data_IF_446605204669
#
_entry.id   IF_446605204669
#
_cell.length_a   1.000
_cell.length_b   1.000
_cell.length_c   1.000
_cell.angle_alpha   90.00
_cell.angle_beta   90.00
_cell.angle_gamma   90.00
#
_symmetry.space_group_name_H-M   'P 1'
#
loop_
_entity.id
_entity.type
_entity.pdbx_description
1 polymer ?
#
# COMPACT_ATOMS: atom_id res chain seq x y z
N UNK A 1 48.13 -40.93 16.56
CA UNK A 1 47.01 -41.32 16.28
C UNK A 1 46.02 -40.26 16.06
N UNK A 2 45.92 -38.57 16.03
CA UNK A 2 45.64 -37.45 15.44
C UNK A 2 45.39 -37.18 13.90
N UNK A 3 46.48 -37.55 12.89
CA UNK A 3 46.64 -37.11 11.99
C UNK A 3 45.62 -38.58 11.21
N UNK A 4 45.48 -39.22 11.28
CA UNK A 4 44.43 -40.01 10.37
C UNK A 4 43.05 -39.53 10.77
N UNK A 5 42.62 -39.33 11.74
CA UNK A 5 41.54 -38.49 12.33
C UNK A 5 41.46 -37.54 11.28
N UNK A 6 42.25 -36.51 11.89
CA UNK A 6 42.21 -35.15 10.66
C UNK A 6 41.92 -35.38 9.31
N UNK A 7 42.80 -36.25 8.49
CA UNK A 7 42.57 -36.56 7.54
C UNK A 7 41.06 -37.60 6.71
N UNK A 8 40.60 -38.43 7.82
CA UNK A 8 38.60 -38.76 7.59
C UNK A 8 37.82 -37.85 7.69
N UNK A 9 37.88 -36.41 8.98
CA UNK A 9 37.21 -35.75 8.73
C UNK A 9 37.27 -34.64 7.50
N UNK A 10 38.33 -34.86 7.41
CA UNK A 10 38.58 -33.60 6.22
C UNK A 10 37.72 -34.52 4.73
N UNK A 11 37.61 -35.75 4.73
CA UNK A 11 37.19 -36.29 3.48
C UNK A 11 35.94 -36.86 3.44
N UNK A 12 35.26 -36.52 4.94
CA UNK A 12 33.92 -36.54 4.99
C UNK A 12 33.57 -35.02 5.03
N UNK A 13 34.06 -34.15 5.28
CA UNK A 13 33.58 -33.02 4.92
C UNK A 13 33.78 -32.55 3.75
N UNK A 14 34.54 -33.00 2.77
CA UNK A 14 34.89 -32.78 1.18
C UNK A 14 33.55 -33.16 0.26
N UNK A 15 33.14 -34.83 0.81
CA UNK A 15 32.35 -35.17 0.16
C UNK A 15 30.94 -34.64 0.62
N UNK A 16 30.98 -34.52 1.67
CA UNK A 16 29.66 -33.40 2.33
C UNK A 16 29.34 -32.30 1.48
N UNK A 17 30.51 -31.62 1.15
CA UNK A 17 30.22 -30.02 0.79
C UNK A 17 30.11 -30.61 -0.97
N UNK A 18 30.23 -31.05 -1.79
CA UNK A 18 29.78 -31.57 -2.97
C UNK A 18 28.73 -31.65 -3.06
N UNK A 19 27.46 -32.44 -2.27
CA UNK A 19 25.97 -32.11 -2.31
C UNK A 19 25.74 -31.16 -2.27
N UNK A 20 26.14 -30.67 -1.39
CA UNK A 20 25.32 -29.37 -0.78
C UNK A 20 25.38 -27.94 -1.74
N UNK A 21 26.63 -28.12 -2.70
CA UNK A 21 27.07 -27.01 -3.42
C UNK A 21 25.89 -26.79 -5.13
N UNK A 22 25.81 -28.57 -5.28
CA UNK A 22 24.73 -29.08 -5.78
C UNK A 22 23.01 -28.10 -5.69
N UNK A 23 22.99 -28.78 -4.61
CA UNK A 23 21.42 -28.63 -4.04
C UNK A 23 21.50 -26.96 -3.82
N UNK A 24 22.64 -25.90 -3.16
CA UNK A 24 22.39 -25.00 -3.01
C UNK A 24 22.46 -23.78 -4.47
N UNK A 25 22.81 -24.69 -5.47
CA UNK A 25 22.72 -23.89 -6.44
C UNK A 25 21.38 -24.04 -7.28
N UNK A 26 20.55 -25.36 -7.18
CA UNK A 26 19.45 -25.74 -7.75
C UNK A 26 18.90 -24.89 -6.88
N UNK A 27 18.78 -24.77 -5.91
CA UNK A 27 17.76 -23.59 -4.89
C UNK A 27 18.13 -22.09 -5.23
N UNK A 28 18.95 -21.67 -5.63
CA UNK A 28 19.24 -20.58 -6.12
C UNK A 28 18.41 -20.44 -7.81
N UNK A 29 18.69 -21.16 -8.09
CA UNK A 29 18.03 -21.25 -9.65
C UNK A 29 16.89 -21.24 -9.33
N UNK A 30 15.93 -22.23 -8.60
CA UNK A 30 14.25 -22.10 -8.15
C UNK A 30 13.89 -20.87 -8.05
N UNK A 31 14.83 -20.18 -6.96
CA UNK A 31 14.19 -19.17 -6.01
C UNK A 31 14.69 -17.91 -7.14
N UNK A 32 15.26 -18.08 -8.53
CA UNK A 32 15.71 -16.99 -9.58
C UNK A 32 14.41 -17.31 -10.33
N UNK A 33 13.68 -18.00 -10.39
CA UNK A 33 13.00 -18.76 -11.73
C UNK A 33 11.33 -18.21 -10.62
N UNK A 34 11.45 -18.23 -9.41
CA UNK A 34 10.31 -17.88 -8.40
C UNK A 34 10.47 -16.71 -8.46
N UNK A 35 10.97 -15.49 -8.66
CA UNK A 35 11.06 -14.46 -8.40
C UNK A 35 10.69 -13.69 -9.54
N UNK A 36 11.36 -14.06 -10.59
CA UNK A 36 10.97 -13.74 -12.33
C UNK A 36 9.31 -14.00 -12.49
N UNK A 37 8.87 -14.97 -12.24
CA UNK A 37 7.59 -15.29 -11.98
C UNK A 37 6.66 -14.04 -11.60
N UNK A 38 7.18 -13.90 -10.39
CA UNK A 38 6.25 -12.87 -9.37
C UNK A 38 5.86 -12.07 -10.04
N UNK A 39 7.34 -11.23 -10.32
CA UNK A 39 7.90 -10.41 -10.94
C UNK A 39 7.19 -10.20 -12.40
N UNK A 40 7.60 -10.74 -13.11
CA UNK A 40 6.56 -10.64 -14.54
C UNK A 40 5.27 -10.24 -14.91
N UNK A 41 4.64 -10.39 -13.91
CA UNK A 41 2.94 -9.55 -14.24
C UNK A 41 3.26 -7.73 -13.85
N UNK A 42 4.48 -7.56 -12.80
CA UNK A 42 4.10 -6.24 -12.57
C UNK A 42 5.02 -5.16 -13.76
N UNK A 43 6.05 -5.55 -14.50
CA UNK A 43 6.39 -5.02 -15.40
C UNK A 43 5.24 -5.49 -16.54
N UNK A 44 4.67 -6.59 -17.30
CA UNK A 44 3.93 -7.07 -18.18
C UNK A 44 2.84 -5.83 -17.80
N UNK A 45 1.85 -5.42 -16.90
CA UNK A 45 1.35 -4.36 -16.59
C UNK A 45 1.82 -2.77 -16.92
N UNK A 46 3.21 -2.61 -16.87
CA UNK A 46 3.75 -1.53 -16.56
C UNK A 46 3.89 -1.23 -18.50
N UNK A 47 4.70 -2.72 -19.13
CA UNK A 47 4.59 -2.45 -20.38
C UNK A 47 3.46 -2.08 -21.35
N UNK A 48 2.09 -3.29 -20.78
CA UNK A 48 0.73 -2.63 -21.19
C UNK A 48 0.05 -1.34 -21.18
N UNK A 49 0.52 -0.61 -19.92
CA UNK A 49 -0.36 0.74 -19.74
C UNK A 49 0.48 1.87 -20.52
N UNK A 50 1.87 1.56 -20.70
CA UNK A 50 2.84 2.78 -21.28
C UNK A 50 2.12 2.53 -22.56
N UNK A 51 2.39 1.08 -23.26
CA UNK A 51 2.12 0.90 -24.22
C UNK A 51 0.61 2.05 -24.66
N UNK A 52 -0.47 1.46 -24.42
CA UNK A 52 -1.65 1.56 -24.92
C UNK A 52 -2.05 3.03 -24.52
N UNK A 53 -1.53 3.50 -23.03
CA UNK A 53 -1.37 4.57 -22.58
C UNK A 53 -1.15 5.77 -22.96
N UNK A 54 0.29 5.28 -23.48
CA UNK A 54 0.85 6.44 -24.61
C UNK A 54 0.28 7.01 -25.81
N UNK A 55 -0.48 5.80 -26.76
CA UNK A 55 -1.53 5.94 -28.16
C UNK A 55 -2.65 6.53 -27.43
N UNK A 56 -3.37 6.33 -26.28
CA UNK A 56 -4.66 6.99 -25.86
C UNK A 56 -4.56 8.47 -25.56
N UNK A 57 -3.06 9.03 -24.65
CA UNK A 57 -2.91 10.13 -24.49
C UNK A 57 -2.05 11.18 -25.63
N UNK A 58 -1.58 10.80 -26.14
CA UNK A 58 -0.75 11.35 -27.35
C UNK A 58 -1.40 10.83 -28.78
N UNK A 59 -2.16 9.90 -29.05
CA UNK A 59 -3.00 10.05 -29.87
C UNK A 59 -3.96 10.87 -30.50
N UNK A 60 -3.86 10.93 -32.22
CA UNK A 60 -5.36 11.94 -32.71
C UNK A 60 -6.50 11.54 -32.79
N UNK A 61 -6.80 9.98 -32.16
CA UNK A 61 -7.87 9.66 -33.09
C UNK A 61 -9.19 9.59 -32.29
N UNK A 62 -10.30 9.54 -32.40
CA UNK A 62 -11.97 9.73 -31.04
C UNK A 62 -11.46 9.46 -30.30
N UNK A 63 -11.66 10.44 -29.06
CA UNK A 63 -11.92 9.73 -27.70
C UNK A 63 -10.06 9.31 -27.28
N UNK A 64 -8.90 10.13 -28.30
CA UNK A 64 -7.35 9.98 -27.73
C UNK A 64 -7.28 11.61 -27.02
N UNK A 65 -6.32 11.76 -27.02
CA UNK A 65 -5.56 13.13 -26.31
C UNK A 65 -6.29 13.51 -24.94
N UNK A 66 -6.75 14.83 -24.95
CA UNK A 66 -7.78 15.33 -23.87
C UNK A 66 -8.89 14.49 -23.77
N UNK A 67 -9.45 14.06 -25.07
CA UNK A 67 -10.72 13.64 -24.54
C UNK A 67 -10.83 12.22 -24.24
N UNK A 68 -9.91 11.30 -23.38
CA UNK A 68 -9.09 10.36 -22.96
C UNK A 68 -9.82 10.38 -21.81
N UNK A 69 -9.44 11.91 -20.80
CA UNK A 69 -9.58 11.93 -19.69
C UNK A 69 -11.05 12.07 -19.14
N UNK A 70 -11.90 12.86 -20.24
CA UNK A 70 -13.27 13.31 -20.44
C UNK A 70 -14.05 12.04 -20.65
N UNK A 71 -13.82 10.99 -21.72
CA UNK A 71 -14.54 9.89 -21.85
C UNK A 71 -14.59 9.03 -20.91
N UNK A 72 -16.14 8.55 -21.09
CA UNK A 72 -16.43 6.95 -20.45
C UNK A 72 -15.46 6.07 -20.72
N UNK A 73 -15.44 4.87 -19.54
CA UNK A 73 -14.53 3.87 -20.16
C UNK A 73 -15.84 3.08 -20.71
N UNK A 74 -15.36 2.53 -22.09
CA UNK A 74 -15.71 1.60 -23.00
C UNK A 74 -15.41 0.25 -22.43
N UNK A 75 -16.03 -0.79 -23.12
CA UNK A 75 -15.74 -2.17 -23.75
C UNK A 75 -14.56 -2.83 -23.43
N UNK A 76 -13.78 -3.46 -22.71
CA UNK A 76 -12.07 -4.16 -22.63
C UNK A 76 -11.54 -2.68 -22.42
N UNK A 77 -10.63 -2.36 -23.57
CA UNK A 77 -9.39 -1.28 -23.57
C UNK A 77 -9.90 0.16 -24.43
N UNK A 78 -11.09 -0.16 -24.80
CA UNK A 78 -11.78 1.26 -25.06
C UNK A 78 -11.92 2.33 -24.57
N UNK A 79 -12.55 3.61 -24.76
CA UNK A 79 -12.87 4.89 -24.10
C UNK A 79 -12.20 5.52 -23.20
N UNK A 80 -12.37 6.14 -22.36
CA UNK A 80 -11.58 7.28 -21.59
C UNK A 80 -11.07 6.30 -20.06
N UNK A 81 -10.24 7.35 -19.18
CA UNK A 81 -10.23 7.08 -18.12
C UNK A 81 -11.08 8.04 -16.83
N UNK A 82 -12.21 8.58 -17.31
CA UNK A 82 -12.71 10.20 -16.64
C UNK A 82 -13.64 9.24 -15.37
N UNK A 83 -14.20 7.81 -15.28
CA UNK A 83 -14.64 7.77 -13.98
C UNK A 83 -13.60 7.60 -13.20
N UNK A 84 -12.13 6.46 -13.34
CA UNK A 84 -11.12 6.48 -12.31
C UNK A 84 -10.91 7.79 -11.98
N UNK A 85 -10.72 8.57 -13.02
CA UNK A 85 -9.96 9.63 -12.86
C UNK A 85 -10.45 10.76 -11.62
N UNK A 86 -11.92 10.85 -11.93
CA UNK A 86 -13.11 11.68 -11.33
C UNK A 86 -13.05 11.20 -10.08
N UNK A 87 -13.49 9.82 -9.76
CA UNK A 87 -14.32 9.31 -8.87
C UNK A 87 -12.47 8.98 -8.07
N UNK A 88 -11.45 8.94 -8.89
CA UNK A 88 -10.33 8.78 -7.32
C UNK A 88 -10.09 10.44 -7.17
N UNK A 89 -10.32 11.46 -7.83
CA UNK A 89 -10.61 12.98 -6.92
C UNK A 89 -11.98 12.99 -5.76
N UNK A 90 -12.88 12.60 -6.06
CA UNK A 90 -14.02 12.48 -5.25
C UNK A 90 -14.01 12.35 -4.04
N UNK A 91 -13.10 11.24 -4.26
CA UNK A 91 -12.86 10.20 -3.07
C UNK A 91 -12.36 10.77 -2.16
N UNK A 92 -10.64 11.41 -2.59
CA UNK A 92 -9.52 11.83 -1.93
C UNK A 92 -10.22 12.98 -1.67
N UNK A 93 -11.11 14.03 -1.76
CA UNK A 93 -11.21 14.97 -1.36
C UNK A 93 -12.07 15.12 -0.24
N UNK A 94 -13.33 14.18 -0.67
CA UNK A 94 -14.15 14.08 0.38
C UNK A 94 -13.37 13.38 1.63
N UNK A 95 -12.34 12.53 1.58
CA UNK A 95 -11.56 11.97 2.24
C UNK A 95 -10.56 12.92 3.69
N UNK A 96 -10.33 13.74 2.90
CA UNK A 96 -9.50 14.92 2.82
C UNK A 96 -9.97 16.21 4.11
N UNK A 97 -11.78 16.18 4.01
CA UNK A 97 -12.66 17.30 4.07
C UNK A 97 -12.75 16.59 5.51
N UNK A 98 -13.01 15.32 5.49
CA UNK A 98 -12.60 15.01 6.97
C UNK A 98 -12.16 14.61 7.76
N UNK A 99 -10.96 13.74 7.51
CA UNK A 99 -9.83 13.19 7.94
C UNK A 99 -9.34 14.03 7.95
N UNK A 100 -8.15 15.29 7.25
CA UNK A 100 -7.15 16.10 7.63
C UNK A 100 -7.93 16.68 9.08
N UNK A 101 -9.01 17.55 9.05
CA UNK A 101 -9.33 18.74 9.95
C UNK A 101 -9.48 18.08 11.29
N UNK A 102 -9.81 16.54 11.52
CA UNK A 102 -9.85 15.85 12.81
C UNK A 102 -8.97 15.32 13.23
N UNK A 103 -7.95 14.85 12.38
CA UNK A 103 -6.65 14.81 12.91
C UNK A 103 -5.75 15.63 12.87
N UNK A 104 -5.69 16.89 12.66
CA UNK A 104 -4.90 18.06 12.72
C UNK A 104 -5.17 18.74 14.41
N UNK A 105 -6.29 18.65 14.00
CA UNK A 105 -7.32 19.14 15.67
C UNK A 105 -6.58 18.46 16.64
N UNK A 106 -7.13 17.20 16.47
CA UNK A 106 -6.92 16.10 17.45
C UNK A 106 -5.42 15.86 17.57
N UNK A 107 -4.26 16.05 17.21
CA UNK A 107 -3.18 16.20 16.93
C UNK A 107 -2.67 18.07 17.90
N UNK A 108 -3.43 18.50 17.67
CA UNK A 108 -3.34 20.07 17.71
C UNK A 108 -3.43 20.36 19.75
N UNK A 109 -4.67 19.60 19.62
CA UNK A 109 -5.59 19.73 21.13
C UNK A 109 -4.57 18.68 22.37
N UNK A 110 -4.23 17.52 21.38
CA UNK A 110 -3.32 16.45 22.58
C UNK A 110 -1.51 17.54 22.64
N UNK A 111 -1.38 18.01 21.75
CA UNK A 111 0.25 18.42 21.50
C UNK A 111 0.27 19.26 22.77
N UNK A 112 -0.44 20.21 22.49
CA UNK A 112 -0.41 21.86 23.13
C UNK A 112 -1.59 22.04 24.63
N UNK A 113 -2.43 21.31 24.44
CA UNK A 113 -3.66 21.61 25.54
C UNK A 113 -3.72 20.53 26.56
N UNK A 114 -2.87 19.17 26.56
CA UNK A 114 -3.75 18.15 27.30
C UNK A 114 -1.84 18.01 28.04
N UNK A 115 -1.88 17.86 29.31
CA UNK A 115 -0.83 17.80 29.86
C UNK A 115 -0.85 15.78 30.04
N UNK A 116 0.47 15.86 30.58
CA UNK A 116 0.47 14.30 30.39
C UNK A 116 0.16 13.64 31.28
N UNK A 117 -0.48 12.47 30.50
CA UNK A 117 -1.71 11.83 31.16
C UNK A 117 -2.21 10.21 31.01
N UNK A 118 -3.89 10.26 31.56
CA UNK A 118 -3.92 8.96 31.03
C UNK A 118 -4.70 9.13 29.61
N UNK A 119 -5.30 10.17 30.03
CA UNK A 119 -6.38 10.87 28.55
C UNK A 119 -5.23 10.64 27.43
N UNK A 120 -4.16 11.46 27.64
CA UNK A 120 -2.82 11.65 26.26
C UNK A 120 -2.91 10.08 25.84
N UNK A 121 -1.89 9.27 27.14
CA UNK A 121 -1.48 8.08 26.97
C UNK A 121 -2.53 6.50 25.75
N UNK A 122 -4.06 6.54 25.84
CA UNK A 122 -4.40 6.23 25.38
C UNK A 122 -5.43 6.33 23.85
N UNK A 123 -4.83 7.85 23.90
CA UNK A 123 -5.25 8.42 22.62
C UNK A 123 -3.75 8.34 21.22
N UNK A 124 -2.84 8.39 22.00
CA UNK A 124 -1.32 8.20 21.34
C UNK A 124 -1.24 6.79 21.50
N UNK A 125 -1.60 5.92 22.64
CA UNK A 125 -1.83 4.58 21.86
C UNK A 125 -2.93 3.68 21.16
N UNK A 126 -3.70 4.22 20.94
CA UNK A 126 -5.21 4.08 19.85
C UNK A 126 -4.59 4.24 18.67
N UNK A 127 -3.60 5.22 18.59
CA UNK A 127 -3.38 5.72 17.10
C UNK A 127 -2.11 5.33 16.77
N UNK A 128 -1.17 4.50 17.56
CA UNK A 128 -0.26 3.71 17.30
C UNK A 128 -0.45 2.27 17.02
N UNK A 129 -1.41 1.87 17.60
CA UNK A 129 -2.25 0.54 16.99
C UNK A 129 -3.33 0.68 15.73
N UNK A 130 -3.77 1.68 15.68
CA UNK A 130 -4.55 2.34 14.01
C UNK A 130 -2.92 1.99 13.40
N UNK A 131 -2.04 3.03 13.50
CA UNK A 131 -1.09 3.01 12.55
C UNK A 131 -0.31 1.77 12.50
N UNK A 132 -0.19 0.61 13.21
CA UNK A 132 -0.17 -0.76 12.93
C UNK A 132 -1.17 -1.72 12.04
N UNK A 133 -2.23 -1.36 11.78
CA UNK A 133 -3.28 -2.05 11.15
C UNK A 133 -3.02 -1.92 9.96
N UNK A 134 -3.05 -3.09 9.14
CA UNK A 134 -2.92 -3.05 7.56
C UNK A 134 -4.08 -2.49 6.76
N UNK A 135 -3.12 -1.94 5.60
CA UNK A 135 -4.79 -1.39 4.67
C UNK A 135 -5.95 -1.80 4.89
N UNK A 136 -5.56 -3.52 4.13
CA UNK A 136 -6.51 -3.94 3.68
C UNK A 136 -7.60 -4.42 4.65
N UNK A 137 -7.40 -4.34 6.16
CA UNK A 137 -8.35 -4.54 7.07
C UNK A 137 -8.76 -3.03 7.28
N UNK A 138 -9.04 -1.86 7.05
CA UNK A 138 -9.52 -0.56 6.95
C UNK A 138 -10.46 -1.24 5.74
N UNK A 139 -10.16 -1.69 4.50
CA UNK A 139 -10.93 -1.61 3.44
C UNK A 139 -12.30 -3.10 4.15
N UNK A 140 -11.58 -3.82 4.77
CA UNK A 140 -12.56 -4.83 4.84
C UNK A 140 -13.84 -4.43 6.39
N UNK A 141 -13.36 -3.73 7.14
CA UNK A 141 -14.38 -2.94 8.44
C UNK A 141 -14.97 -2.01 7.41
N UNK A 142 -14.12 -0.55 6.91
CA UNK A 142 -15.18 -0.19 5.70
C UNK A 142 -16.46 -0.39 5.13
N UNK A 143 -16.13 -2.23 4.70
CA UNK A 143 -17.10 -2.35 3.59
C UNK A 143 -18.31 -2.69 4.90
N UNK A 144 -18.01 -3.89 5.57
CA UNK A 144 -18.79 -4.27 6.57
C UNK A 144 -19.60 -3.23 7.50
N UNK A 145 -18.78 -2.27 8.37
CA UNK A 145 -19.43 -0.98 9.10
C UNK A 145 -20.10 -0.19 8.38
N UNK A 146 -19.68 0.21 6.89
CA UNK A 146 -20.08 1.09 6.27
C UNK A 146 -21.52 0.85 5.26
N UNK A 147 -21.05 -0.14 4.71
CA UNK A 147 -21.80 -0.88 3.78
C UNK A 147 -22.83 -1.77 4.12
N UNK A 148 -22.24 -2.39 4.99
CA UNK A 148 -23.54 -3.62 5.58
C UNK A 148 -23.89 -3.42 6.60
N UNK A 149 -23.48 -2.89 7.67
CA UNK A 149 -24.25 -2.12 8.86
C UNK A 149 -24.61 -0.88 8.77
N UNK A 150 -24.18 -0.10 8.30
CA UNK A 150 -24.86 1.53 8.03
C UNK A 150 -25.55 1.69 6.67
N UNK A 151 -25.42 0.52 5.98
CA UNK A 151 -26.56 0.47 4.78
C UNK A 151 -26.29 2.00 4.03
N UNK A 152 -24.60 2.46 3.75
CA UNK A 152 -24.82 3.58 2.93
C UNK A 152 -24.41 2.84 1.60
N UNK A 153 -24.14 1.87 1.18
CA UNK A 153 -23.98 1.43 0.02
C UNK A 153 -22.73 1.79 -0.37
N UNK A 154 -22.10 0.58 -1.58
CA UNK A 154 -21.40 1.08 -2.28
C UNK A 154 -21.30 1.90 -3.10
N UNK A 155 -20.64 2.56 -2.66
CA UNK A 155 -20.10 4.30 -3.51
C UNK A 155 -18.78 5.18 -2.92
N UNK A 156 -19.02 6.27 -3.10
CA UNK A 156 -17.72 7.13 -3.17
C UNK A 156 -17.79 7.40 -1.38
N UNK A 157 -19.31 7.23 -1.00
CA UNK A 157 -19.10 7.98 0.58
C UNK A 157 -18.24 7.09 1.78
N UNK A 158 -19.01 5.90 1.03
CA UNK A 158 -18.49 4.77 2.29
C UNK A 158 -16.99 4.56 1.82
N UNK A 159 -16.54 4.49 0.51
CA UNK A 159 -15.06 4.79 0.61
C UNK A 159 -14.38 5.65 0.63
N UNK A 160 -14.36 6.91 1.30
CA UNK A 160 -14.08 8.04 1.31
C UNK A 160 -13.86 8.33 3.26
N UNK A 161 -14.58 7.59 3.61
CA UNK A 161 -15.05 7.54 5.34
C UNK A 161 -13.84 6.36 5.64
N UNK A 162 -13.76 5.32 4.45
CA UNK A 162 -12.89 4.15 4.88
C UNK A 162 -11.40 5.01 4.45
N UNK A 163 -11.57 5.43 3.32
CA UNK A 163 -10.31 6.25 3.25
C UNK A 163 -9.97 7.47 4.66
N UNK A 164 -10.67 8.07 4.85
CA UNK A 164 -10.25 9.27 5.81
C UNK A 164 -9.64 8.52 7.43
N UNK A 165 -10.71 7.19 7.86
CA UNK A 165 -10.19 6.66 9.18
C UNK A 165 -8.39 6.06 8.96
N UNK A 166 -8.20 5.66 7.49
CA UNK A 166 -7.14 5.17 7.44
C UNK A 166 -6.34 6.25 7.17
N UNK A 167 -6.27 7.20 6.65
CA UNK A 167 -5.53 8.51 6.99
C UNK A 167 -5.65 8.87 8.53
N UNK A 168 -6.28 9.12 9.21
CA UNK A 168 -6.18 9.46 10.77
C UNK A 168 -5.13 9.56 11.23
N UNK A 169 -4.10 8.19 11.61
CA UNK A 169 -3.20 7.61 12.96
C UNK A 169 -2.07 8.36 12.02
N UNK A 170 -1.90 8.30 10.76
CA UNK A 170 -1.15 8.94 10.15
C UNK A 170 -0.91 10.58 10.05
N UNK A 171 -2.05 11.00 10.17
CA UNK A 171 -2.26 12.99 9.72
C UNK A 171 -1.91 13.20 11.09
N UNK A 172 -2.44 12.55 12.28
CA UNK A 172 -2.34 13.22 13.53
C UNK A 172 -0.57 12.89 13.77
N UNK A 173 -0.09 11.87 13.36
CA UNK A 173 1.25 11.60 14.19
C UNK A 173 2.06 12.46 13.84
N UNK A 174 2.04 12.87 11.95
CA UNK A 174 2.99 13.68 11.54
C UNK A 174 2.77 14.99 12.03
N UNK A 175 1.50 15.49 12.59
CA UNK A 175 1.35 17.10 12.81
C UNK A 175 1.49 16.76 14.08
N UNK A 176 1.47 15.88 15.38
CA UNK A 176 2.52 16.03 16.26
C UNK A 176 3.85 16.17 16.55
N UNK A 177 4.53 15.43 15.35
CA UNK A 177 5.82 15.32 15.56
C UNK A 177 6.39 16.84 14.59
N UNK A 178 5.50 16.93 13.71
CA UNK A 178 6.04 18.94 13.49
C UNK A 178 5.62 19.66 14.24
N UNK A 179 4.38 19.56 15.42
CA UNK A 179 3.79 20.42 16.34
C UNK A 179 5.45 20.44 17.52
N UNK A 180 5.87 19.46 17.71
CA UNK A 180 7.09 19.47 19.09
C UNK A 180 8.32 19.81 18.35
N UNK A 181 8.37 19.41 16.87
CA UNK A 181 9.83 20.39 16.57
C UNK A 181 10.30 21.82 15.98
N UNK A 182 8.59 22.51 16.66
CA UNK A 182 8.82 24.00 16.78
C UNK A 182 9.20 23.99 18.04
N UNK A 183 10.46 24.77 18.23
CA UNK A 183 11.00 25.57 19.66
C UNK A 183 9.81 26.48 20.39
#
# INVERSE_FOLDING_TARGET
MGERTDALITYLMTVTQSRRHFTDFLFKVILAIVILIIVSPFFLILIQVASIGFWQVFGSGPGQGLEFFTTFPGIGLQGGIRNAFVGTVELIVLACVVGIPLSVFGAVYITEYTEPGWGRSIVEFASDVMAGIPSIVFGAFGFAFLVDFLHLGMGIVAGSFTLAFMMIPTVLRTTQEALKAVP
#
